data_IF_130955589932
#
_entry.id   IF_130955589932
#
_cell.length_a   1.000
_cell.length_b   1.000
_cell.length_c   1.000
_cell.angle_alpha   90.00
_cell.angle_beta   90.00
_cell.angle_gamma   90.00
#
_symmetry.space_group_name_H-M   'P 1'
#
loop_
_entity.id
_entity.type
_entity.pdbx_description
1 polymer ?
#
# COMPACT_ATOMS: atom_id res chain seq x y z
N UNK A 1 -13.15 -0.67 27.17
CA UNK A 1 -14.19 -1.47 27.29
C UNK A 1 -14.50 -2.09 29.17
N UNK A 2 -13.47 -2.56 29.89
CA UNK A 2 -13.64 -2.59 31.35
C UNK A 2 -14.42 -1.89 31.83
N UNK A 3 -14.39 -0.34 31.80
CA UNK A 3 -15.28 0.42 32.50
C UNK A 3 -16.75 0.46 32.06
N UNK A 4 -16.99 0.22 31.02
CA UNK A 4 -18.19 -0.16 30.42
C UNK A 4 -18.99 -1.38 30.89
N UNK A 5 -18.03 -2.03 30.75
CA UNK A 5 -18.74 -3.39 31.12
C UNK A 5 -19.17 -3.60 32.76
N UNK A 6 -18.34 -2.98 33.48
CA UNK A 6 -18.80 -3.38 34.90
C UNK A 6 -20.15 -2.18 35.20
N UNK A 7 -20.20 -1.30 34.41
CA UNK A 7 -21.10 -0.11 34.60
C UNK A 7 -22.36 -0.81 33.96
N UNK A 8 -22.71 -1.76 33.12
CA UNK A 8 -24.30 -1.56 32.27
C UNK A 8 -24.48 -3.25 32.31
N UNK A 9 -23.13 -3.90 32.96
CA UNK A 9 -23.34 -5.57 32.95
C UNK A 9 -23.82 -6.25 31.46
N UNK A 10 -23.48 -5.71 30.32
CA UNK A 10 -23.52 -6.05 29.16
C UNK A 10 -22.64 -6.96 28.56
N UNK A 11 -22.87 -7.66 27.75
CA UNK A 11 -22.12 -9.19 27.02
C UNK A 11 -21.06 -8.37 26.13
N UNK A 12 -19.80 -8.10 25.89
CA UNK A 12 -19.30 -8.08 24.82
C UNK A 12 -19.57 -7.61 23.52
N UNK A 13 -20.56 -8.48 23.18
CA UNK A 13 -21.36 -8.73 21.82
C UNK A 13 -22.27 -7.81 21.70
N UNK A 14 -23.23 -7.30 22.37
CA UNK A 14 -23.84 -6.18 22.88
C UNK A 14 -23.32 -4.90 22.86
N UNK A 15 -22.49 -4.94 23.21
CA UNK A 15 -21.19 -3.68 23.52
C UNK A 15 -20.72 -3.11 21.82
N UNK A 16 -20.10 -4.51 21.33
CA UNK A 16 -19.86 -4.45 20.17
C UNK A 16 -20.69 -3.48 19.27
N UNK A 17 -21.84 -3.96 19.00
CA UNK A 17 -23.36 -4.14 18.15
C UNK A 17 -23.35 -2.66 18.38
N UNK A 18 -23.82 -2.17 19.53
CA UNK A 18 -24.09 -0.85 19.78
C UNK A 18 -23.01 0.83 19.37
N UNK A 19 -21.89 -0.10 19.53
CA UNK A 19 -20.88 0.78 18.99
C UNK A 19 -20.65 0.79 17.53
N UNK A 20 -21.04 -0.74 16.95
CA UNK A 20 -21.58 -0.47 15.16
C UNK A 20 -22.20 0.72 14.62
N UNK A 21 -23.24 -0.01 15.43
CA UNK A 21 -24.35 1.43 15.21
C UNK A 21 -24.31 2.78 15.32
N UNK A 22 -23.51 3.32 16.41
CA UNK A 22 -23.00 4.47 16.47
C UNK A 22 -22.07 5.20 15.60
N UNK A 23 -21.53 4.15 15.23
CA UNK A 23 -20.28 4.53 14.20
C UNK A 23 -21.74 4.94 12.68
N UNK A 24 -21.78 3.77 12.39
CA UNK A 24 -22.72 3.94 11.45
C UNK A 24 -23.93 4.98 11.70
N UNK A 25 -24.12 5.50 12.59
CA UNK A 25 -25.03 6.51 13.03
C UNK A 25 -24.16 8.20 12.87
N UNK A 26 -22.60 8.05 12.77
CA UNK A 26 -21.81 9.44 12.69
C UNK A 26 -21.50 9.82 13.81
N UNK A 27 -22.18 9.24 15.09
CA UNK A 27 -21.66 10.06 16.65
C UNK A 27 -20.44 9.56 17.81
N UNK A 28 -20.17 8.16 16.69
CA UNK A 28 -18.80 8.27 16.94
C UNK A 28 -17.77 8.09 16.00
N UNK A 29 -16.50 8.78 16.50
CA UNK A 29 -15.25 7.99 15.42
C UNK A 29 -14.35 7.53 16.09
N UNK A 30 -14.12 5.98 15.94
CA UNK A 30 -13.18 5.17 16.45
C UNK A 30 -11.82 5.31 15.65
N UNK A 31 -11.11 6.38 16.37
CA UNK A 31 -9.71 6.30 16.49
C UNK A 31 -8.81 4.93 16.77
N UNK A 32 -8.11 4.30 16.13
CA UNK A 32 -7.23 3.27 16.34
C UNK A 32 -5.66 3.77 17.38
N UNK A 33 -5.78 3.07 18.57
CA UNK A 33 -5.21 3.17 19.04
C UNK A 33 -3.59 4.16 19.42
N UNK A 34 -3.31 4.85 19.94
CA UNK A 34 -2.32 6.18 19.60
C UNK A 34 -0.92 5.57 19.72
N UNK A 35 -0.09 5.25 18.41
CA UNK A 35 1.45 5.00 17.81
C UNK A 35 2.23 5.26 18.65
N UNK A 36 2.74 4.78 19.61
CA UNK A 36 3.99 5.62 20.25
C UNK A 36 5.25 5.25 19.34
N UNK A 37 5.76 6.05 18.76
CA UNK A 37 6.88 6.38 17.82
C UNK A 37 7.22 7.40 18.18
N UNK A 38 8.93 7.27 18.10
CA UNK A 38 9.80 8.75 18.60
C UNK A 38 10.65 8.78 17.53
N UNK A 39 10.30 8.28 16.44
CA UNK A 39 10.98 8.55 15.17
C UNK A 39 10.46 7.59 13.33
N UNK A 40 10.52 8.00 12.56
CA UNK A 40 10.12 7.61 11.43
C UNK A 40 10.73 5.91 11.11
N UNK A 41 11.99 5.78 11.29
CA UNK A 41 12.71 4.21 11.01
C UNK A 41 11.94 3.23 12.13
N UNK A 42 11.25 3.50 13.49
CA UNK A 42 10.60 2.85 14.23
C UNK A 42 9.30 2.30 13.75
N UNK A 43 8.59 3.77 13.42
CA UNK A 43 7.11 3.45 12.70
C UNK A 43 7.86 2.35 11.25
N UNK A 44 8.50 3.04 10.25
CA UNK A 44 9.14 1.53 9.38
C UNK A 44 8.83 -0.01 9.68
N UNK A 45 9.49 -0.09 11.07
CA UNK A 45 9.90 -1.19 11.31
C UNK A 45 8.62 -1.71 12.38
N UNK A 46 7.72 -1.07 12.28
CA UNK A 46 6.10 -1.41 12.94
C UNK A 46 5.68 -2.53 12.16
N UNK A 47 5.99 -3.67 12.03
CA UNK A 47 5.04 -4.49 11.04
C UNK A 47 3.54 -4.81 10.78
N UNK A 48 3.23 -4.19 11.96
CA UNK A 48 1.77 -4.13 11.73
C UNK A 48 1.10 -3.29 10.96
N UNK A 49 1.72 -1.96 10.64
CA UNK A 49 1.30 -1.14 10.07
C UNK A 49 1.51 -1.14 8.86
N UNK A 50 3.00 -1.47 9.11
CA UNK A 50 3.82 -1.80 7.03
C UNK A 50 3.86 -2.74 6.52
N UNK A 51 3.01 -3.48 7.00
CA UNK A 51 3.07 -5.18 5.96
C UNK A 51 3.25 -4.88 4.67
N UNK A 52 2.12 -4.05 4.16
CA UNK A 52 1.68 -3.68 2.77
C UNK A 52 2.93 -3.05 2.25
N UNK A 53 3.76 -2.18 2.48
CA UNK A 53 4.97 -1.91 2.16
C UNK A 53 6.43 -3.39 2.14
N UNK A 54 6.37 -3.59 2.98
CA UNK A 54 7.24 -4.46 3.13
C UNK A 54 6.47 -5.75 1.94
N UNK A 55 5.31 -6.30 1.88
CA UNK A 55 5.08 -6.98 0.71
C UNK A 55 5.27 -6.81 -0.37
N UNK A 56 5.29 -4.94 -0.84
CA UNK A 56 5.28 -4.23 -1.94
C UNK A 56 6.71 -4.22 -2.39
N UNK A 57 7.55 -4.43 -1.46
CA UNK A 57 9.44 -4.13 -1.76
C UNK A 57 9.43 -5.98 -2.12
N UNK A 58 8.57 -6.70 -1.37
CA UNK A 58 8.87 -8.45 -1.69
C UNK A 58 8.70 -8.41 -3.12
N UNK A 59 7.28 -7.88 -3.98
CA UNK A 59 7.31 -8.02 -5.25
C UNK A 59 7.90 -7.66 -5.65
N UNK A 60 8.23 -6.19 -6.00
CA UNK A 60 9.28 -5.42 -6.88
C UNK A 60 10.64 -6.26 -6.70
N UNK A 61 11.19 -6.97 -5.64
CA UNK A 61 12.16 -7.69 -5.78
C UNK A 61 12.28 -9.08 -6.58
N UNK A 62 10.94 -9.47 -5.92
CA UNK A 62 10.64 -11.25 -6.60
C UNK A 62 10.03 -10.80 -8.25
N UNK A 63 9.97 -9.63 -8.60
CA UNK A 63 9.94 -9.49 -10.31
C UNK A 63 11.39 -9.53 -10.88
N UNK A 64 11.75 -8.62 -10.37
CA UNK A 64 13.42 -8.32 -10.31
C UNK A 64 14.18 -9.38 -10.82
N UNK A 65 14.26 -9.95 -9.64
CA UNK A 65 14.84 -11.73 -9.50
C UNK A 65 14.24 -12.70 -10.55
N UNK A 66 13.03 -12.59 -10.80
CA UNK A 66 12.37 -13.28 -11.99
C UNK A 66 12.79 -12.84 -13.42
N UNK A 67 13.44 -11.90 -13.23
CA UNK A 67 13.76 -11.18 -14.84
C UNK A 67 15.20 -11.71 -14.94
N UNK A 68 15.99 -11.34 -14.32
CA UNK A 68 17.25 -11.41 -13.92
C UNK A 68 18.12 -12.49 -14.22
N UNK A 69 17.62 -13.61 -12.88
CA UNK A 69 17.67 -14.62 -12.21
C UNK A 69 17.32 -16.12 -12.87
N UNK A 70 16.16 -16.30 -13.18
CA UNK A 70 15.85 -17.14 -13.91
C UNK A 70 15.27 -17.74 -15.58
N UNK A 71 15.29 -18.61 -15.62
CA UNK A 71 15.90 -19.13 -16.84
C UNK A 71 14.63 -18.51 -17.94
N UNK A 72 14.57 -18.50 -19.09
CA UNK A 72 13.67 -18.40 -19.77
C UNK A 72 12.39 -19.39 -20.74
N UNK A 73 12.33 -20.39 -19.50
CA UNK A 73 11.94 -21.75 -19.90
C UNK A 73 10.75 -21.99 -19.41
N UNK A 74 10.10 -23.22 -19.83
CA UNK A 74 8.70 -23.76 -18.36
C UNK A 74 9.48 -24.35 -17.74
N UNK A 75 8.64 -24.39 -16.52
CA UNK A 75 7.87 -23.16 -15.61
C UNK A 75 8.03 -21.78 -15.68
N UNK A 76 9.76 -21.81 -15.30
CA UNK A 76 10.35 -20.58 -14.51
C UNK A 76 9.32 -19.01 -15.69
N UNK A 77 9.25 -19.31 -17.08
CA UNK A 77 8.31 -18.45 -17.37
C UNK A 77 7.44 -17.69 -16.95
N UNK A 78 6.44 -18.64 -16.75
CA UNK A 78 4.68 -18.11 -15.59
C UNK A 78 4.83 -17.34 -15.04
N UNK A 79 5.93 -17.50 -13.61
CA UNK A 79 6.53 -16.79 -12.61
C UNK A 79 6.66 -15.17 -13.02
N UNK A 80 7.25 -15.19 -14.44
CA UNK A 80 7.92 -14.03 -14.84
C UNK A 80 6.85 -13.59 -15.53
N UNK A 81 5.67 -13.85 -16.09
CA UNK A 81 4.57 -13.13 -16.72
C UNK A 81 3.65 -12.59 -15.48
N UNK A 82 3.49 -13.83 -14.65
CA UNK A 82 2.28 -13.42 -13.75
C UNK A 82 2.90 -12.24 -12.72
N UNK A 83 4.42 -12.56 -12.38
CA UNK A 83 4.68 -11.29 -11.49
C UNK A 83 4.91 -9.83 -12.21
N UNK A 84 5.20 -10.11 -13.62
CA UNK A 84 6.18 -8.56 -14.55
C UNK A 84 4.10 -8.12 -14.43
N UNK A 85 3.06 -9.07 -14.84
CA UNK A 85 1.38 -8.31 -15.42
C UNK A 85 1.27 -7.64 -13.93
N UNK A 86 1.24 -8.15 -12.65
CA UNK A 86 0.72 -7.92 -11.25
C UNK A 86 1.61 -6.38 -11.23
N UNK A 87 2.91 -6.60 -11.26
CA UNK A 87 4.18 -5.37 -11.24
C UNK A 87 3.46 -4.37 -11.97
N UNK A 88 3.57 -4.24 -13.58
CA UNK A 88 2.83 -3.35 -14.55
C UNK A 88 1.20 -2.99 -13.84
N UNK A 89 0.54 -3.78 -14.10
CA UNK A 89 -1.05 -3.29 -13.73
C UNK A 89 -1.15 -2.83 -12.15
N UNK A 90 -0.34 -3.14 -11.06
CA UNK A 90 -1.33 -2.87 -9.88
C UNK A 90 -0.16 -2.06 -9.30
N UNK A 91 1.17 -2.37 -9.28
CA UNK A 91 1.99 -1.66 -8.09
C UNK A 91 2.19 -0.36 -8.16
N UNK A 92 2.24 0.52 -9.02
CA UNK A 92 2.59 1.73 -9.29
C UNK A 92 1.58 2.67 -9.30
N UNK A 93 0.16 2.40 -9.51
CA UNK A 93 -0.98 3.06 -9.35
C UNK A 93 -1.22 2.21 -7.57
N UNK A 94 -1.11 1.28 -7.55
CA UNK A 94 -1.47 1.17 -5.96
C UNK A 94 -0.66 2.11 -4.62
N UNK A 95 0.60 1.96 -4.62
CA UNK A 95 1.39 3.22 -4.01
C UNK A 95 0.77 4.59 -4.47
N UNK A 96 1.06 4.86 -5.46
CA UNK A 96 0.17 6.40 -5.44
C UNK A 96 -1.03 6.47 -4.60
N UNK A 97 -1.97 5.22 -5.05
CA UNK A 97 -3.21 5.66 -4.20
C UNK A 97 -2.73 5.63 -2.10
N UNK A 98 -1.88 4.90 -2.35
CA UNK A 98 -1.37 4.74 -1.18
C UNK A 98 -1.03 5.79 -0.35
N UNK A 99 0.17 6.84 -1.29
CA UNK A 99 0.37 7.94 -0.80
C UNK A 99 -0.67 9.04 -0.94
N UNK A 100 -1.44 9.13 -1.87
CA UNK A 100 -2.28 10.03 -1.82
C UNK A 100 -3.62 10.11 -0.73
N UNK A 101 -4.06 8.96 -0.40
CA UNK A 101 -4.73 8.36 0.18
C UNK A 101 -4.35 7.43 1.69
N UNK A 102 -3.80 8.20 2.07
CA UNK A 102 -3.16 7.42 4.03
C UNK A 102 -3.99 6.78 4.41
N UNK A 103 -5.48 7.34 5.06
CA UNK A 103 -5.97 6.66 5.54
C UNK A 103 -7.20 5.43 5.42
N UNK A 104 -7.58 4.61 6.13
CA UNK A 104 -8.37 3.08 5.65
C UNK A 104 -9.84 3.86 5.14
N UNK A 105 -10.03 5.19 6.23
CA UNK A 105 -11.85 5.42 5.98
C UNK A 105 -11.53 5.53 4.64
N UNK A 106 -11.22 6.87 3.72
CA UNK A 106 -10.74 7.47 2.94
C UNK A 106 -11.67 6.95 1.16
N UNK A 107 -11.91 5.49 1.41
CA UNK A 107 -11.62 4.78 -0.03
C UNK A 107 -11.92 3.56 0.57
N UNK A 108 -13.04 2.97 -0.48
CA UNK A 108 -13.46 1.58 -0.03
C UNK A 108 -12.82 0.52 -0.89
N UNK A 109 -12.74 -1.05 -0.41
CA UNK A 109 -12.10 -1.67 -1.16
C UNK A 109 -12.01 -1.68 -2.38
N UNK A 110 -12.38 -1.61 -3.14
CA UNK A 110 -13.44 -2.09 -4.49
C UNK A 110 -13.05 -0.29 -4.66
N UNK A 111 -13.28 0.69 -4.60
CA UNK A 111 -12.53 2.19 -5.20
C UNK A 111 -11.10 1.80 -5.10
N UNK A 112 -10.14 1.49 -4.18
CA UNK A 112 -8.91 1.57 -4.12
C UNK A 112 -8.28 0.66 -5.05
N UNK A 113 -8.89 -0.47 -5.11
CA UNK A 113 -8.33 -1.31 -6.67
C UNK A 113 -8.58 -0.63 -7.88
N UNK A 114 -10.21 0.18 -8.11
CA UNK A 114 -10.19 0.52 -9.23
C UNK A 114 -9.40 2.12 -9.34
N UNK A 115 -9.13 2.60 -8.22
CA UNK A 115 -7.91 3.67 -8.41
C UNK A 115 -6.67 3.23 -8.76
N UNK A 116 -6.39 1.99 -8.29
CA UNK A 116 -4.78 1.58 -8.22
C UNK A 116 -4.67 0.70 -9.71
N UNK A 117 -5.62 0.37 -10.10
CA UNK A 117 -5.55 -0.07 -11.77
C UNK A 117 -5.52 0.70 -12.57
N UNK A 118 -6.56 2.50 -12.47
CA UNK A 118 -6.62 3.40 -13.31
C UNK A 118 -5.35 3.81 -13.76
N UNK A 119 -4.68 4.38 -12.77
CA UNK A 119 -3.54 5.08 -11.97
C UNK A 119 -2.48 4.43 -12.77
N UNK A 120 -2.41 3.30 -12.29
CA UNK A 120 -1.10 1.81 -13.22
C UNK A 120 -0.88 2.50 -14.86
N UNK A 121 -2.38 2.29 -15.30
CA UNK A 121 -2.94 2.23 -16.76
C UNK A 121 -2.31 3.85 -17.21
N UNK A 122 -2.53 4.64 -16.42
CA UNK A 122 -2.12 5.93 -16.51
C UNK A 122 -0.88 6.34 -16.76
N UNK A 123 0.45 5.87 -15.62
CA UNK A 123 1.71 6.50 -15.84
C UNK A 123 2.72 5.56 -16.29
N UNK A 124 1.94 4.31 -15.89
CA UNK A 124 3.08 3.09 -17.21
C UNK A 124 3.44 3.57 -18.19
N UNK A 125 2.49 3.94 -19.23
CA UNK A 125 2.64 4.33 -20.52
C UNK A 125 3.58 6.07 -20.44
N UNK A 126 3.03 5.78 -19.70
CA UNK A 126 3.53 7.96 -19.67
C UNK A 126 4.90 7.50 -18.68
N UNK A 127 5.45 6.72 -18.12
CA UNK A 127 6.77 6.75 -17.80
C UNK A 127 7.58 5.86 -19.04
N UNK A 128 7.06 5.19 -19.81
CA UNK A 128 7.70 4.62 -20.63
C UNK A 128 8.18 5.94 -22.16
N UNK A 129 6.65 6.66 -22.47
CA UNK A 129 6.88 7.58 -23.02
C UNK A 129 8.28 8.36 -22.20
N UNK A 130 7.94 9.01 -21.50
CA UNK A 130 9.53 9.62 -21.48
C UNK A 130 10.58 9.12 -20.99
N UNK A 131 10.71 8.05 -20.86
CA UNK A 131 11.52 6.87 -20.91
C UNK A 131 12.07 7.21 -22.54
N UNK A 132 11.37 6.85 -22.96
CA UNK A 132 11.95 6.96 -25.29
C UNK A 132 12.86 8.07 -24.93
N UNK A 133 12.75 9.25 -24.68
CA UNK A 133 13.58 10.31 -24.18
C UNK A 133 15.11 10.52 -23.97
N UNK A 134 14.76 9.33 -23.00
CA UNK A 134 16.27 8.95 -22.13
C UNK A 134 16.94 7.78 -23.45
N UNK A 135 18.40 8.05 -23.16
CA UNK A 135 19.39 7.40 -24.06
C UNK A 135 19.33 6.33 -24.12
N UNK A 136 18.93 5.76 -23.01
CA UNK A 136 18.61 4.10 -23.04
C UNK A 136 17.13 2.94 -23.62
N UNK A 137 16.30 4.79 -24.17
CA UNK A 137 14.86 4.07 -24.92
C UNK A 137 13.91 3.39 -24.07
N UNK A 138 12.97 2.54 -24.68
CA UNK A 138 12.08 1.52 -24.10
C UNK A 138 12.67 0.29 -24.65
N UNK A 139 13.48 -0.45 -23.69
CA UNK A 139 14.10 -1.83 -23.21
C UNK A 139 13.46 -2.40 -22.21
N UNK A 140 13.83 -3.49 -21.88
CA UNK A 140 13.27 -3.74 -20.49
C UNK A 140 13.66 -4.00 -19.41
N UNK A 141 14.95 -3.51 -19.56
CA UNK A 141 15.92 -3.24 -18.84
C UNK A 141 16.04 -1.87 -17.66
N UNK A 142 15.95 -0.68 -18.45
CA UNK A 142 15.41 0.74 -18.29
C UNK A 142 14.03 0.98 -17.92
N UNK A 143 12.87 0.03 -18.42
CA UNK A 143 11.57 0.15 -18.26
C UNK A 143 11.26 -0.30 -16.70
N UNK A 144 11.55 -1.78 -16.59
CA UNK A 144 12.04 -2.61 -15.56
C UNK A 144 12.29 -1.77 -14.05
N UNK A 145 13.57 -1.31 -14.02
CA UNK A 145 14.75 -0.53 -13.31
C UNK A 145 13.86 0.95 -12.94
N UNK A 146 13.13 2.17 -13.66
CA UNK A 146 12.76 2.76 -14.01
C UNK A 146 10.99 2.89 -12.91
N UNK A 147 10.16 1.73 -13.53
CA UNK A 147 9.09 1.82 -12.72
C UNK A 147 9.67 0.61 -11.30
N UNK A 148 10.47 0.43 -10.97
CA UNK A 148 10.73 0.31 -9.40
C UNK A 148 11.60 0.50 -8.77
N UNK A 149 12.45 1.48 -8.84
CA UNK A 149 12.49 2.95 -8.99
C UNK A 149 11.09 3.67 -8.37
N UNK A 150 10.59 3.96 -9.52
CA UNK A 150 9.43 4.70 -9.15
C UNK A 150 8.75 4.77 -7.84
N UNK A 151 8.03 3.24 -8.09
CA UNK A 151 7.32 2.38 -7.36
C UNK A 151 8.18 2.66 -5.39
N UNK A 152 8.93 2.11 -5.43
CA UNK A 152 9.92 1.95 -4.38
C UNK A 152 10.07 3.29 -3.65
N UNK A 153 10.00 4.57 -4.38
CA UNK A 153 10.07 5.92 -3.86
C UNK A 153 9.07 6.76 -3.55
N UNK A 154 7.73 6.04 -4.44
CA UNK A 154 6.60 6.23 -4.41
C UNK A 154 5.84 6.09 -2.54
N UNK A 155 6.19 4.68 -2.64
CA UNK A 155 5.79 3.87 -1.36
C UNK A 155 6.86 3.91 -0.17
N UNK A 156 7.87 4.73 -0.38
CA UNK A 156 8.55 5.68 0.94
C UNK A 156 7.72 6.75 1.14
N UNK A 157 7.29 7.50 0.06
CA UNK A 157 7.10 8.80 0.72
C UNK A 157 5.08 8.56 0.92
N UNK A 158 4.53 7.20 0.63
CA UNK A 158 3.24 6.73 1.51
C UNK A 158 3.50 6.39 2.95
N UNK A 159 4.11 5.68 3.03
CA UNK A 159 4.78 4.93 4.70
C UNK A 159 4.90 6.62 5.63
N UNK A 160 5.79 7.65 4.82
CA UNK A 160 6.01 8.71 5.40
C UNK A 160 4.98 9.48 5.50
N UNK A 161 4.08 9.69 4.83
CA UNK A 161 2.54 10.31 4.61
C UNK A 161 1.74 9.92 6.31
N UNK A 162 1.63 8.35 6.22
CA UNK A 162 1.29 7.66 7.29
C UNK A 162 1.86 7.71 8.39
N UNK A 163 2.84 8.19 8.45
CA UNK A 163 3.80 8.10 9.72
C UNK A 163 3.20 9.63 10.14
N UNK A 164 2.92 10.89 9.53
CA UNK A 164 3.04 12.09 9.98
C UNK A 164 1.33 12.31 10.22
N UNK A 165 0.57 11.34 9.66
CA UNK A 165 -1.05 11.10 10.14
C UNK A 165 -1.28 9.99 11.33
N UNK A 166 -0.44 9.17 11.50
CA UNK A 166 -0.24 8.56 12.87
C UNK A 166 0.09 9.61 14.24
N UNK A 167 1.39 10.52 13.70
CA UNK A 167 1.53 11.54 14.99
C UNK A 167 1.02 12.67 15.29
N UNK A 168 0.21 13.29 14.37
CA UNK A 168 -1.70 13.85 14.39
C UNK A 168 -2.52 13.58 15.12
N UNK A 169 -2.29 12.01 14.87
CA UNK A 169 -3.70 11.48 15.94
C UNK A 169 -3.21 11.20 17.56
N UNK A 170 -2.10 11.44 17.47
CA UNK A 170 -1.30 11.45 19.44
C UNK A 170 -1.92 12.71 19.58
N UNK A 171 -1.43 14.11 19.31
CA UNK A 171 -1.36 14.93 19.85
C UNK A 171 -2.90 15.66 19.92
#
# INVERSE_FOLDING_TARGET
>A
MERVRSRYKAEVEDIVEVIKSLEAEGKIDLCPPPINVSSYFQYLRLGSENGWFYLLTGMVLGTLLSIYMLPDFLPWVLIRWILGFVFVLYLPGFVIVEALFPERKELSGIERLALSLGLSLAIVPLLGLVLNYTPWGIRLTPVTITLSLTTLIIGLVATYRKYKVALMRTV
#
